data_IF_400603846365
#
_entry.id   IF_400603846365
#
_cell.length_a   1.000
_cell.length_b   1.000
_cell.length_c   1.000
_cell.angle_alpha   90.00
_cell.angle_beta   90.00
_cell.angle_gamma   90.00
#
_symmetry.space_group_name_H-M   'P 1'
#
loop_
_entity.id
_entity.type
_entity.pdbx_description
1 polymer ?
#
# COMPACT_ATOMS: atom_id res chain seq x y z
N UNK A 1 -72.27 -6.11 -34.67
CA UNK A 1 -72.19 -4.49 -34.38
C UNK A 1 -70.73 -4.58 -34.91
N UNK A 2 -70.72 -3.47 -36.17
CA UNK A 2 -69.49 -3.88 -36.74
C UNK A 2 -68.31 -3.17 -35.86
N UNK A 3 -67.04 -3.74 -36.24
CA UNK A 3 -65.86 -2.88 -36.42
C UNK A 3 -65.10 -1.09 -36.52
N UNK A 4 -64.64 -0.44 -35.47
CA UNK A 4 -63.39 0.71 -36.16
C UNK A 4 -63.10 0.67 -35.00
N UNK A 5 -61.67 -0.49 -35.13
CA UNK A 5 -60.03 0.46 -35.60
C UNK A 5 -60.13 1.47 -35.11
N UNK A 6 -59.75 2.52 -34.35
CA UNK A 6 -58.64 3.56 -34.19
C UNK A 6 -57.28 2.87 -33.92
N UNK A 7 -56.25 2.89 -34.73
CA UNK A 7 -54.83 2.85 -34.66
C UNK A 7 -54.39 4.00 -34.22
N UNK A 8 -53.79 3.59 -32.74
CA UNK A 8 -53.07 4.64 -32.14
C UNK A 8 -51.41 4.28 -32.53
N UNK A 9 -50.88 5.28 -33.25
CA UNK A 9 -49.53 4.60 -33.51
C UNK A 9 -48.44 6.27 -32.59
N UNK A 10 -48.35 5.13 -31.64
CA UNK A 10 -46.97 6.25 -30.40
C UNK A 10 -46.20 5.82 -30.85
N UNK A 11 -45.03 6.66 -31.53
CA UNK A 11 -43.66 6.29 -31.78
C UNK A 11 -43.25 6.33 -30.80
N UNK A 12 -42.15 5.25 -31.10
CA UNK A 12 -41.35 4.62 -30.67
C UNK A 12 -40.07 5.87 -30.58
N UNK A 13 -39.57 6.64 -29.49
CA UNK A 13 -38.41 7.26 -29.81
C UNK A 13 -37.29 6.52 -28.61
N UNK A 14 -36.47 5.07 -28.97
CA UNK A 14 -35.24 4.71 -28.37
C UNK A 14 -34.30 5.45 -28.13
N UNK A 15 -34.54 6.03 -27.35
CA UNK A 15 -32.65 7.07 -26.86
C UNK A 15 -31.95 5.61 -25.97
N UNK A 16 -30.87 5.06 -27.44
CA UNK A 16 -29.97 4.75 -27.13
C UNK A 16 -28.95 5.72 -27.60
N UNK A 17 -28.34 6.41 -26.58
CA UNK A 17 -26.52 7.03 -26.88
C UNK A 17 -26.53 7.33 -25.72
N UNK A 18 -25.13 6.39 -25.06
CA UNK A 18 -24.70 7.30 -24.39
C UNK A 18 -23.51 5.69 -23.40
N UNK A 19 -23.01 5.09 -24.25
CA UNK A 19 -21.90 4.19 -23.89
C UNK A 19 -20.74 5.54 -23.44
N UNK A 20 -20.39 5.77 -21.95
CA UNK A 20 -18.93 6.58 -22.13
C UNK A 20 -18.14 5.80 -21.48
N UNK A 21 -17.30 5.49 -22.46
CA UNK A 21 -15.93 4.74 -22.46
C UNK A 21 -15.54 4.52 -21.23
N UNK A 22 -15.32 3.28 -20.36
CA UNK A 22 -14.22 2.74 -19.55
C UNK A 22 -13.23 3.20 -20.11
N UNK A 23 -12.63 4.10 -19.10
CA UNK A 23 -11.05 4.77 -19.30
C UNK A 23 -10.36 3.20 -19.29
N UNK A 24 -9.49 3.15 -20.27
CA UNK A 24 -8.11 2.73 -20.45
C UNK A 24 -8.13 2.08 -18.61
N UNK A 25 -7.53 0.68 -18.44
CA UNK A 25 -6.87 0.22 -17.58
C UNK A 25 -5.67 0.82 -17.47
N UNK A 26 -5.88 1.25 -16.55
CA UNK A 26 -3.85 2.31 -16.89
C UNK A 26 -2.79 1.14 -17.01
N UNK A 27 -1.83 1.51 -18.06
CA UNK A 27 -0.67 0.45 -18.50
C UNK A 27 -0.50 -0.14 -17.20
N UNK A 28 0.05 -1.47 -17.84
CA UNK A 28 0.67 -2.70 -16.75
C UNK A 28 1.80 -2.01 -16.47
N UNK A 29 1.77 -1.65 -14.89
CA UNK A 29 3.04 -1.30 -14.02
C UNK A 29 4.35 -1.98 -14.61
N UNK A 30 5.59 -1.73 -14.87
CA UNK A 30 6.79 -2.38 -14.92
C UNK A 30 6.46 -3.41 -13.83
N UNK A 31 6.52 -4.68 -14.24
CA UNK A 31 6.55 -5.46 -13.20
C UNK A 31 7.92 -5.57 -12.31
N UNK A 32 7.98 -4.28 -11.44
CA UNK A 32 9.36 -4.88 -10.32
C UNK A 32 9.16 -6.06 -9.98
N UNK A 33 10.08 -6.94 -9.52
CA UNK A 33 10.42 -8.10 -9.24
C UNK A 33 10.42 -7.93 -7.93
N UNK A 34 9.26 -7.59 -7.15
CA UNK A 34 8.88 -7.41 -5.84
C UNK A 34 10.07 -8.78 -5.07
N UNK A 35 10.66 -8.16 -4.33
CA UNK A 35 11.13 -9.65 -3.39
C UNK A 35 10.70 -9.80 -2.27
N UNK A 36 9.96 -11.22 -2.71
CA UNK A 36 8.41 -11.59 -1.99
C UNK A 36 9.25 -11.70 -0.28
N UNK A 37 8.57 -11.40 0.28
CA UNK A 37 9.04 -11.87 1.81
C UNK A 37 8.41 -13.71 2.07
N UNK A 38 8.24 -14.39 1.20
CA UNK A 38 7.26 -15.66 1.52
C UNK A 38 6.27 -16.13 2.45
N UNK A 39 5.84 -14.42 2.93
CA UNK A 39 4.25 -14.56 3.17
C UNK A 39 3.39 -13.12 2.28
N UNK A 40 2.59 -14.43 2.35
CA UNK A 40 1.72 -13.74 1.06
C UNK A 40 0.88 -12.74 1.91
N UNK A 41 0.51 -12.40 2.82
CA UNK A 41 -0.10 -11.52 3.47
C UNK A 41 0.49 -10.07 3.95
N UNK A 42 1.94 -10.49 4.74
CA UNK A 42 2.87 -9.12 4.54
C UNK A 42 3.13 -8.54 3.19
N UNK A 43 3.21 -9.63 2.00
CA UNK A 43 3.67 -8.89 0.78
C UNK A 43 2.51 -8.16 0.07
N UNK A 44 1.28 -8.55 0.79
CA UNK A 44 0.09 -7.92 0.10
C UNK A 44 0.01 -6.95 1.15
N UNK A 45 0.54 -6.60 2.57
CA UNK A 45 0.55 -5.30 3.03
C UNK A 45 1.42 -4.09 2.18
N UNK A 46 2.67 -4.86 2.09
CA UNK A 46 3.78 -4.12 1.28
C UNK A 46 3.14 -3.51 0.22
N UNK A 47 2.71 -4.20 -0.84
CA UNK A 47 2.12 -3.72 -1.96
C UNK A 47 1.29 -2.79 -1.87
N UNK A 48 -0.14 -3.08 -0.93
CA UNK A 48 -1.00 -2.12 -0.74
C UNK A 48 -0.32 -0.87 -0.45
N UNK A 49 0.74 -0.69 0.78
CA UNK A 49 1.41 0.59 0.98
C UNK A 49 2.38 1.44 -0.50
N UNK A 50 2.93 0.86 -1.54
CA UNK A 50 3.58 0.89 -2.51
C UNK A 50 2.33 1.81 -3.30
N UNK A 51 1.21 1.31 -3.49
CA UNK A 51 0.00 1.82 -4.17
C UNK A 51 -0.38 2.89 -3.94
N UNK A 52 -0.55 3.42 -2.00
CA UNK A 52 -0.87 4.55 -1.90
C UNK A 52 0.27 5.41 -1.99
N UNK A 53 0.99 5.42 -1.93
CA UNK A 53 2.24 6.65 -2.05
C UNK A 53 2.33 6.84 -3.46
N UNK A 54 2.34 5.61 -4.28
CA UNK A 54 2.15 6.22 -5.53
C UNK A 54 0.82 6.69 -5.96
N UNK A 55 -0.39 6.37 -5.71
CA UNK A 55 -1.42 7.31 -5.98
C UNK A 55 -1.58 8.76 -5.30
N UNK A 56 -0.65 8.50 -4.06
CA UNK A 56 -0.61 10.06 -3.63
C UNK A 56 0.46 10.54 -4.36
N UNK A 57 1.30 10.09 -4.61
CA UNK A 57 2.32 10.97 -5.64
C UNK A 57 2.26 11.62 -7.05
N UNK A 58 1.15 10.55 -7.62
CA UNK A 58 0.37 10.98 -8.97
C UNK A 58 -0.57 11.99 -8.69
N UNK A 59 -1.27 12.47 -7.47
CA UNK A 59 -2.00 13.27 -6.79
C UNK A 59 -1.52 14.39 -6.49
N UNK A 60 -0.50 14.67 -5.50
CA UNK A 60 0.31 15.43 -4.97
C UNK A 60 1.08 16.03 -5.61
N UNK A 61 1.96 15.40 -6.35
CA UNK A 61 3.28 15.07 -7.08
C UNK A 61 4.19 16.20 -5.85
N UNK A 62 4.16 15.49 -5.01
CA UNK A 62 5.23 15.68 -3.35
C UNK A 62 6.74 15.77 -3.82
N UNK A 63 7.75 15.50 -2.92
CA UNK A 63 9.15 16.40 -2.93
C UNK A 63 10.07 15.04 -3.02
N UNK A 64 9.08 13.73 -3.04
CA UNK A 64 9.91 12.35 -3.24
C UNK A 64 9.35 11.94 -4.51
N UNK A 65 10.28 10.56 -4.95
CA UNK A 65 10.13 9.77 -5.80
C UNK A 65 10.05 8.75 -6.03
N UNK A 66 9.64 7.61 -6.97
CA UNK A 66 8.92 6.49 -7.20
C UNK A 66 10.57 5.43 -6.89
N UNK A 67 11.20 6.08 -6.64
CA UNK A 67 12.94 4.98 -6.13
C UNK A 67 13.21 5.00 -4.44
N UNK A 68 12.27 6.71 -4.07
CA UNK A 68 12.48 6.49 -2.58
C UNK A 68 11.07 5.49 -2.04
N UNK A 69 9.89 5.62 -2.88
CA UNK A 69 9.28 4.24 -2.74
C UNK A 69 10.00 2.68 -2.85
N UNK A 70 10.63 2.65 -3.46
CA UNK A 70 11.23 1.81 -3.63
C UNK A 70 12.61 0.99 -2.86
N UNK A 71 12.93 2.06 -2.03
CA UNK A 71 13.67 2.17 -1.00
C UNK A 71 12.94 1.57 0.53
N UNK A 72 11.43 2.64 0.53
CA UNK A 72 11.28 2.07 1.75
C UNK A 72 10.10 1.04 1.82
N UNK A 73 9.86 0.37 0.36
CA UNK A 73 9.54 -1.30 0.25
C UNK A 73 10.68 -2.29 0.43
N UNK A 74 11.75 -1.55 -0.07
CA UNK A 74 13.05 -2.83 0.26
C UNK A 74 12.91 -2.72 1.46
N UNK A 75 13.22 -1.80 2.64
CA UNK A 75 13.33 -1.55 3.67
C UNK A 75 12.16 -2.96 4.64
N UNK A 76 11.16 -2.59 4.38
CA UNK A 76 10.34 -3.23 4.89
C UNK A 76 10.51 -4.66 4.54
N UNK A 77 10.74 -5.55 2.82
CA UNK A 77 10.69 -6.36 2.77
C UNK A 77 11.89 -7.15 3.23
N UNK A 78 13.15 -6.73 3.58
CA UNK A 78 14.21 -7.02 4.14
C UNK A 78 14.19 -7.27 5.28
N UNK A 79 13.35 -6.42 5.91
CA UNK A 79 12.50 -6.65 7.96
C UNK A 79 12.40 -7.47 7.84
N UNK A 80 11.19 -8.02 7.10
CA UNK A 80 10.16 -9.07 7.21
C UNK A 80 11.03 -10.63 6.85
N UNK A 81 11.77 -10.76 6.09
CA UNK A 81 13.15 -11.89 5.89
C UNK A 81 13.79 -12.38 6.79
N UNK A 82 14.53 -11.01 7.54
CA UNK A 82 15.18 -11.18 8.27
C UNK A 82 14.88 -11.34 10.17
N UNK A 83 13.33 -11.10 9.85
CA UNK A 83 12.74 -11.10 11.45
C UNK A 83 12.51 -12.83 11.45
N UNK A 84 12.09 -13.44 10.25
CA UNK A 84 12.04 -15.02 10.44
C UNK A 84 13.19 -15.57 10.75
N UNK A 85 14.43 -15.26 10.50
CA UNK A 85 15.67 -16.02 10.87
C UNK A 85 16.33 -15.50 12.54
N UNK A 86 15.56 -14.63 13.57
CA UNK A 86 15.76 -14.30 14.39
C UNK A 86 15.43 -15.32 15.49
N UNK A 87 16.51 -15.38 16.38
CA UNK A 87 16.28 -16.03 17.27
C UNK A 87 15.92 -16.56 18.85
N UNK A 88 15.85 -14.59 18.90
CA UNK A 88 15.86 -14.12 20.27
C UNK A 88 14.76 -13.12 20.57
N UNK A 89 13.95 -12.47 21.27
CA UNK A 89 13.15 -10.71 21.33
C UNK A 89 14.44 -9.89 21.59
N UNK A 90 15.25 -10.07 22.19
CA UNK A 90 16.77 -8.82 21.73
C UNK A 90 17.26 -8.80 20.50
N UNK A 91 17.32 -10.10 20.22
CA UNK A 91 17.41 -9.93 18.52
C UNK A 91 16.76 -9.23 17.48
N UNK A 92 15.13 -9.66 17.83
CA UNK A 92 13.92 -8.69 17.27
C UNK A 92 14.33 -7.84 17.13
N UNK A 93 14.53 -6.98 18.28
CA UNK A 93 14.22 -5.75 19.49
C UNK A 93 15.29 -5.03 18.53
N UNK A 94 16.37 -5.55 18.99
CA UNK A 94 17.61 -4.86 17.42
C UNK A 94 17.40 -4.71 15.99
N UNK A 95 16.83 -5.47 15.31
CA UNK A 95 16.25 -5.63 14.06
C UNK A 95 14.89 -4.46 13.79
N UNK A 96 14.15 -4.17 14.66
CA UNK A 96 12.99 -3.10 14.55
C UNK A 96 13.67 -1.88 14.68
N UNK A 97 14.68 -1.64 15.98
CA UNK A 97 15.08 -0.54 16.01
C UNK A 97 15.97 0.11 14.80
N UNK A 98 16.44 -1.08 14.35
CA UNK A 98 17.06 -1.25 13.11
C UNK A 98 16.78 -0.12 11.76
N UNK A 99 15.48 -0.64 10.92
CA UNK A 99 14.63 -0.29 10.68
C UNK A 99 13.79 0.76 10.68
N UNK A 100 13.42 1.13 12.21
CA UNK A 100 12.61 2.31 11.92
C UNK A 100 13.81 3.60 12.03
N UNK A 101 14.80 3.09 12.74
CA UNK A 101 15.80 4.28 12.10
C UNK A 101 16.57 4.94 10.63
N UNK A 102 16.29 3.50 9.88
CA UNK A 102 16.24 3.43 8.31
C UNK A 102 15.26 4.23 7.68
N UNK A 103 14.19 3.88 8.36
CA UNK A 103 12.89 4.77 7.40
C UNK A 103 12.92 6.26 7.88
N UNK A 104 13.43 6.51 8.89
CA UNK A 104 13.61 7.91 9.85
C UNK A 104 14.59 8.61 8.65
N UNK A 105 15.55 7.67 8.57
CA UNK A 105 16.58 8.34 7.26
C UNK A 105 16.07 8.80 6.01
N UNK A 106 15.28 7.66 5.60
CA UNK A 106 14.82 7.61 4.39
C UNK A 106 13.91 8.98 3.79
N UNK A 107 12.77 9.02 5.06
CA UNK A 107 12.18 10.05 4.98
C UNK A 107 12.47 11.23 5.21
N UNK A 108 13.56 11.56 6.23
CA UNK A 108 14.40 12.61 6.18
C UNK A 108 14.95 13.28 4.93
N UNK A 109 15.75 12.36 3.97
CA UNK A 109 16.18 12.34 2.55
C UNK A 109 15.40 13.17 1.74
N UNK A 110 13.88 12.80 1.92
CA UNK A 110 12.63 12.75 1.29
C UNK A 110 11.71 14.04 1.71
N UNK A 111 12.41 15.20 2.61
CA UNK A 111 12.51 16.37 3.46
C UNK A 111 11.05 16.40 4.43
N UNK A 112 11.20 14.98 4.84
CA UNK A 112 9.98 14.55 5.89
C UNK A 112 8.30 14.27 5.32
N UNK A 113 8.39 14.12 3.65
CA UNK A 113 7.60 14.09 2.76
C UNK A 113 6.73 12.45 2.48
N UNK A 114 7.79 11.93 2.57
CA UNK A 114 7.31 10.15 2.10
C UNK A 114 6.70 9.17 3.38
N UNK A 115 6.51 9.45 4.46
CA UNK A 115 6.12 8.76 5.38
C UNK A 115 5.25 9.75 6.28
N UNK A 116 4.00 10.23 5.40
CA UNK A 116 2.75 10.90 5.82
C UNK A 116 1.67 10.31 7.02
N UNK A 117 0.90 10.85 7.08
CA UNK A 117 0.24 10.12 8.57
C UNK A 117 -0.61 8.45 8.08
N UNK A 118 -1.03 8.46 6.90
CA UNK A 118 -1.67 6.90 6.54
C UNK A 118 -0.71 6.39 6.58
N UNK A 119 0.84 6.60 5.93
CA UNK A 119 1.81 5.83 5.89
C UNK A 119 2.25 4.81 7.00
N UNK A 120 2.33 6.36 7.89
CA UNK A 120 3.00 5.90 9.56
C UNK A 120 2.16 4.66 10.18
N UNK A 121 1.03 4.85 10.08
CA UNK A 121 0.36 3.72 10.70
C UNK A 121 0.43 2.51 10.15
N UNK A 122 0.54 2.97 8.71
CA UNK A 122 1.07 1.12 8.08
C UNK A 122 1.98 0.75 8.16
N UNK A 123 3.10 1.16 8.14
CA UNK A 123 4.61 0.55 8.14
C UNK A 123 4.22 0.28 9.36
N UNK A 124 4.39 1.06 10.61
CA UNK A 124 4.36 0.78 12.41
C UNK A 124 3.49 -0.67 12.32
N UNK A 125 2.25 -0.66 11.34
CA UNK A 125 1.23 -2.25 11.78
C UNK A 125 1.91 -3.51 11.04
N UNK A 126 3.04 -3.07 9.72
CA UNK A 126 3.76 -4.04 9.22
C UNK A 126 4.59 -4.07 10.09
N UNK A 127 5.42 -3.61 10.41
CA UNK A 127 6.69 -3.53 11.70
C UNK A 127 6.20 -4.85 12.85
N UNK A 128 5.09 -4.45 13.41
CA UNK A 128 4.36 -4.66 14.44
C UNK A 128 4.06 -6.36 14.39
N UNK A 129 3.16 -6.56 13.16
CA UNK A 129 2.63 -7.53 12.69
C UNK A 129 3.65 -8.71 12.32
N UNK A 130 4.61 -8.30 11.48
CA UNK A 130 6.24 -9.46 11.28
C UNK A 130 6.59 -9.75 12.65
N UNK A 131 6.73 -8.99 13.46
CA UNK A 131 7.54 -9.24 15.05
C UNK A 131 6.43 -9.89 15.56
N UNK A 132 5.05 -10.08 15.77
CA UNK A 132 4.10 -10.85 16.16
C UNK A 132 4.19 -12.22 15.99
N UNK A 133 4.03 -12.03 14.42
CA UNK A 133 3.98 -13.02 14.13
C UNK A 133 5.24 -14.53 14.60
N UNK A 134 6.28 -13.99 15.03
CA UNK A 134 7.40 -14.69 15.27
C UNK A 134 7.32 -14.49 16.76
N UNK A 135 6.32 -14.02 17.78
CA UNK A 135 6.38 -13.94 19.11
C UNK A 135 6.49 -13.41 19.60
N UNK A 136 7.18 -12.08 19.58
CA UNK A 136 8.28 -10.71 20.16
C UNK A 136 7.19 -10.38 20.93
N UNK A 137 6.32 -9.83 20.21
CA UNK A 137 5.50 -8.91 21.08
C UNK A 137 3.67 -9.44 20.87
N UNK A 138 3.14 -8.61 21.49
CA UNK A 138 1.28 -8.26 21.20
C UNK A 138 1.12 -7.64 20.59
N UNK A 139 0.08 -7.96 19.74
CA UNK A 139 -0.46 -6.93 18.51
C UNK A 139 -0.63 -5.62 19.11
N UNK A 140 -1.02 -5.59 20.06
CA UNK A 140 -1.57 -4.03 20.76
C UNK A 140 -0.28 -3.19 21.37
N UNK A 141 1.00 -3.90 20.99
CA UNK A 141 2.83 -3.43 21.69
C UNK A 141 3.27 -2.86 20.63
N UNK A 142 3.24 -1.29 20.00
CA UNK A 142 3.81 -0.52 19.45
C UNK A 142 5.20 -0.10 19.46
N UNK A 143 6.25 -1.53 19.30
CA UNK A 143 7.65 -2.01 19.35
C UNK A 143 8.57 -0.90 18.67
N UNK A 144 7.59 0.12 17.86
CA UNK A 144 8.40 1.01 17.18
C UNK A 144 8.38 2.31 17.35
N UNK A 145 7.60 3.03 18.60
CA UNK A 145 7.11 4.04 19.00
C UNK A 145 8.41 4.76 19.71
N UNK A 146 9.21 3.90 20.55
CA UNK A 146 10.56 4.57 21.04
C UNK A 146 11.62 5.21 19.99
N UNK A 147 11.93 4.43 18.87
CA UNK A 147 12.83 5.08 17.60
C UNK A 147 12.24 5.89 17.11
N UNK A 148 10.50 5.88 16.80
CA UNK A 148 9.97 6.97 15.64
C UNK A 148 10.43 8.62 15.97
N UNK A 149 11.05 8.53 14.81
CA UNK A 149 10.81 10.37 14.52
C UNK A 149 9.86 10.81 13.00
N UNK A 150 9.66 9.95 12.13
CA UNK A 150 8.84 9.96 11.02
C UNK A 150 9.08 11.46 10.54
#
# INVERSE_FOLDING_TARGET
MRNILTAVLVILSLVMCGQKNFKKAPARSKEVNMETTENIEIDKLISQLRNSMNLYMEEASPGYSEKDIDECILILSEYSKKMIKTHSKEEAMLLVRRTVLQLNTLNQKCGNSLIETDERERIAGIIILVSHKMGYNSMDDDITEEWREW
#
